data_IF_596024513297
#
_entry.id   IF_596024513297
#
_cell.length_a   1.000
_cell.length_b   1.000
_cell.length_c   1.000
_cell.angle_alpha   90.00
_cell.angle_beta   90.00
_cell.angle_gamma   90.00
#
_symmetry.space_group_name_H-M   'P 1'
#
loop_
_entity.id
_entity.type
_entity.pdbx_description
1 polymer ?
#
# COMPACT_ATOMS: atom_id res chain seq x y z
N UNK A 1 13.35 6.02 11.17
CA UNK A 1 11.86 5.85 10.68
C UNK A 1 12.20 4.38 9.54
N UNK A 2 11.48 3.53 9.53
CA UNK A 2 11.61 2.42 8.72
C UNK A 2 10.67 1.75 7.74
N UNK A 3 11.36 1.45 6.34
CA UNK A 3 10.56 1.66 5.04
C UNK A 3 10.42 0.62 4.81
N UNK A 4 8.86 0.13 4.67
CA UNK A 4 9.16 -1.28 4.13
C UNK A 4 8.45 -1.08 2.38
N UNK A 5 8.67 -2.35 1.82
CA UNK A 5 8.15 -2.12 0.01
C UNK A 5 6.86 -3.17 0.10
N UNK A 6 5.73 -3.01 -0.52
CA UNK A 6 4.97 -3.96 -1.31
C UNK A 6 5.18 -3.56 -3.05
N UNK A 7 4.76 -4.56 -3.24
CA UNK A 7 4.78 -4.56 -4.70
C UNK A 7 3.46 -5.03 -5.44
N UNK A 8 3.22 -3.80 -6.64
CA UNK A 8 1.78 -3.65 -6.89
C UNK A 8 1.85 -4.14 -8.20
N UNK A 9 1.41 -5.15 -8.99
CA UNK A 9 1.00 -5.44 -10.16
C UNK A 9 -0.14 -5.40 -10.59
N UNK A 10 -0.16 -4.37 -12.02
CA UNK A 10 -1.46 -3.99 -12.33
C UNK A 10 -1.35 -4.73 -13.56
N UNK A 11 -2.64 -5.70 -13.52
CA UNK A 11 -3.10 -6.73 -14.14
C UNK A 11 -4.04 -6.09 -15.30
N UNK A 12 -4.42 -5.20 -15.46
CA UNK A 12 -5.52 -4.94 -16.34
C UNK A 12 -4.89 -3.81 -17.39
N UNK A 13 -5.85 -3.77 -18.36
CA UNK A 13 -5.55 -3.02 -19.97
C UNK A 13 -5.63 -1.20 -19.79
N UNK A 14 -5.08 -1.09 -18.69
CA UNK A 14 -5.74 0.58 -18.64
C UNK A 14 -4.78 1.38 -17.27
N UNK A 15 -4.13 2.12 -16.98
CA UNK A 15 -3.24 2.57 -15.84
C UNK A 15 -4.26 2.91 -14.85
N UNK A 16 -3.98 2.11 -12.98
CA UNK A 16 -4.22 2.37 -12.47
C UNK A 16 -3.61 3.47 -11.66
N UNK A 17 -5.00 4.68 -11.26
CA UNK A 17 -4.58 5.50 -10.18
C UNK A 17 -4.28 4.68 -8.69
N UNK A 18 -3.56 5.58 -8.01
CA UNK A 18 -3.52 5.00 -6.45
C UNK A 18 -3.85 6.53 -5.85
N UNK A 19 -4.76 6.03 -5.02
CA UNK A 19 -5.42 7.29 -4.26
C UNK A 19 -5.19 7.75 -2.54
N UNK A 20 -5.07 6.22 -2.16
CA UNK A 20 -4.66 6.38 -0.86
C UNK A 20 -3.30 4.94 -0.44
N UNK A 21 -2.82 5.26 0.43
CA UNK A 21 -1.86 3.78 0.85
C UNK A 21 -2.38 3.95 2.57
N UNK A 22 -2.87 2.99 3.51
CA UNK A 22 -3.06 3.00 4.58
C UNK A 22 -2.44 2.02 4.93
N UNK A 23 -1.97 1.63 6.68
CA UNK A 23 -1.23 1.20 7.45
C UNK A 23 -2.22 0.70 8.67
N UNK A 24 -2.45 -0.59 9.21
CA UNK A 24 -2.97 -0.62 10.41
C UNK A 24 -2.28 -1.57 11.25
N UNK A 25 -2.08 -1.02 12.42
CA UNK A 25 -1.14 -1.92 12.89
C UNK A 25 -2.21 -3.01 14.13
N UNK A 26 -2.44 -3.93 14.11
CA UNK A 26 -3.07 -4.84 15.31
C UNK A 26 -2.95 -4.73 16.22
N UNK A 27 -3.14 -3.99 17.42
CA UNK A 27 -4.90 -3.68 17.49
C UNK A 27 -4.91 -2.41 17.29
N UNK A 28 -4.60 -1.34 16.82
CA UNK A 28 -4.42 0.04 16.90
C UNK A 28 -4.63 0.23 15.67
N UNK A 29 -5.69 1.08 14.90
CA UNK A 29 -5.21 1.63 13.67
C UNK A 29 -4.33 3.02 13.09
N UNK A 30 -3.05 2.65 13.08
CA UNK A 30 -2.17 3.65 12.66
C UNK A 30 -2.24 4.23 11.45
N UNK A 31 -3.06 5.30 11.31
CA UNK A 31 -3.27 6.28 9.74
C UNK A 31 -1.50 6.46 9.49
N UNK A 32 -1.23 6.01 7.89
CA UNK A 32 0.24 6.96 7.65
C UNK A 32 0.03 7.00 6.28
N UNK A 33 -0.86 8.21 5.71
CA UNK A 33 -0.61 8.17 4.80
C UNK A 33 0.52 8.53 4.07
N UNK A 34 1.38 7.74 2.86
CA UNK A 34 2.39 8.44 1.97
C UNK A 34 2.44 7.31 0.44
N UNK A 35 1.78 7.58 -0.46
CA UNK A 35 2.12 7.58 -1.96
C UNK A 35 3.42 8.27 -2.52
N UNK A 36 4.24 7.97 -2.90
CA UNK A 36 5.06 8.72 -3.88
C UNK A 36 4.48 8.49 -5.65
N UNK A 37 3.40 7.99 -5.95
CA UNK A 37 3.08 7.57 -7.01
C UNK A 37 1.64 7.76 -6.97
N UNK A 38 1.01 8.47 -8.21
CA UNK A 38 -0.11 9.02 -8.82
C UNK A 38 -0.80 7.74 -9.50
N UNK A 39 0.01 6.80 -10.23
CA UNK A 39 -0.46 5.97 -11.18
C UNK A 39 0.19 4.41 -11.04
N UNK A 40 0.03 3.73 -11.33
CA UNK A 40 0.55 2.18 -12.04
C UNK A 40 0.11 1.85 -13.19
N UNK A 41 1.12 2.03 -13.69
CA UNK A 41 0.87 1.95 -15.82
C UNK A 41 0.32 0.34 -16.07
N UNK A 42 -0.68 0.23 -16.79
CA UNK A 42 -0.93 -0.88 -17.12
C UNK A 42 0.16 -1.83 -17.32
N UNK A 43 0.02 -3.47 -17.01
CA UNK A 43 0.98 -4.34 -17.03
C UNK A 43 2.04 -3.96 -16.33
N UNK A 44 2.48 -2.92 -15.66
CA UNK A 44 3.56 -2.53 -14.70
C UNK A 44 3.46 -3.36 -13.23
N UNK A 45 4.55 -3.71 -12.63
CA UNK A 45 4.97 -3.89 -11.20
C UNK A 45 5.77 -2.48 -10.81
N UNK A 46 5.42 -1.99 -9.44
CA UNK A 46 5.88 -0.82 -9.12
C UNK A 46 5.70 -0.88 -7.78
N UNK A 47 7.00 -0.58 -6.76
CA UNK A 47 7.17 -0.58 -5.91
C UNK A 47 6.61 0.35 -4.84
N UNK A 48 5.35 0.20 -4.58
CA UNK A 48 5.06 1.24 -2.80
C UNK A 48 5.63 1.17 -1.36
N UNK A 49 6.50 2.25 -1.32
CA UNK A 49 7.02 2.56 -0.05
C UNK A 49 6.01 2.88 1.10
N UNK A 50 6.22 2.49 1.86
CA UNK A 50 5.54 2.59 3.09
C UNK A 50 6.37 3.24 4.38
N UNK A 51 5.99 3.99 4.98
CA UNK A 51 6.78 4.76 5.79
C UNK A 51 6.25 4.64 7.09
N UNK A 52 6.58 4.02 8.12
CA UNK A 52 6.59 4.12 9.52
C UNK A 52 7.48 3.61 10.62
N UNK A 53 6.79 3.53 11.59
CA UNK A 53 7.77 2.31 12.87
C UNK A 53 6.72 1.40 13.14
N UNK A 54 7.15 0.55 12.83
CA UNK A 54 6.97 -0.76 12.41
C UNK A 54 7.99 -1.08 13.89
N UNK A 55 6.77 -2.29 14.53
CA UNK A 55 7.43 -2.91 15.88
C UNK A 55 7.58 -4.36 15.82
N UNK A 56 8.38 -5.11 15.91
CA UNK A 56 8.85 -6.33 16.31
C UNK A 56 7.49 -7.53 16.97
N UNK A 57 6.74 -8.39 16.42
CA UNK A 57 5.56 -8.99 17.16
C UNK A 57 4.36 -8.32 16.96
N UNK A 58 4.17 -6.94 15.85
CA UNK A 58 2.87 -6.63 15.40
C UNK A 58 2.44 -6.80 14.52
N UNK A 59 1.23 -7.82 14.43
CA UNK A 59 0.95 -7.94 12.54
C UNK A 59 0.42 -6.74 12.21
N UNK A 60 0.76 -5.90 11.11
CA UNK A 60 0.62 -4.86 10.43
C UNK A 60 -0.19 -5.31 9.00
N UNK A 61 -1.52 -4.71 8.45
CA UNK A 61 -2.14 -4.42 7.27
C UNK A 61 -1.83 -3.52 6.30
N UNK A 62 -1.35 -3.49 4.87
CA UNK A 62 -1.76 -2.46 4.14
C UNK A 62 -2.50 -3.00 3.05
N UNK A 63 -3.16 -1.29 3.01
CA UNK A 63 -4.80 -1.36 2.57
C UNK A 63 -3.97 -0.42 0.88
N UNK A 64 -4.18 -0.50 -0.13
CA UNK A 64 -4.25 0.29 -1.10
C UNK A 64 -5.19 0.39 -1.60
N UNK A 65 -5.41 1.84 -1.84
CA UNK A 65 -7.00 2.07 -2.44
C UNK A 65 -7.03 2.87 -3.67
N UNK A 66 -7.18 2.50 -4.75
CA UNK A 66 -7.26 2.67 -6.32
C UNK A 66 -8.78 3.50 -6.97
N UNK A 67 -7.84 4.50 -7.27
CA UNK A 67 -9.12 5.52 -8.09
C UNK A 67 -10.63 4.96 -8.53
N UNK A 68 -10.22 3.36 -9.05
CA UNK A 68 -11.66 3.13 -9.49
C UNK A 68 -12.40 2.48 -8.82
N UNK A 69 -12.08 2.75 -7.01
CA UNK A 69 -12.85 2.51 -5.72
C UNK A 69 -12.28 0.80 -5.20
N UNK A 70 -11.34 0.60 -6.09
CA UNK A 70 -11.41 -1.09 -5.03
C UNK A 70 -10.08 -0.78 -4.11
N UNK A 71 -10.07 -1.85 -3.36
CA UNK A 71 -8.42 -2.18 -2.53
C UNK A 71 -8.22 -3.49 -2.80
N UNK A 72 -7.18 -3.34 -2.39
CA UNK A 72 -6.30 -4.31 -1.94
C UNK A 72 -5.53 -4.16 -0.63
N UNK A 73 -5.32 -5.27 -0.05
CA UNK A 73 -5.63 -5.79 1.55
C UNK A 73 -3.76 -6.46 1.48
N UNK A 74 -3.18 -6.06 2.04
CA UNK A 74 -1.90 -6.94 2.28
C UNK A 74 -1.67 -7.18 3.57
N UNK A 75 -1.87 -8.27 4.09
CA UNK A 75 -1.31 -8.83 5.17
C UNK A 75 0.27 -8.95 5.69
N UNK A 76 0.69 -8.40 6.47
CA UNK A 76 1.98 -8.47 6.59
C UNK A 76 2.26 -9.15 8.18
N UNK A 77 2.45 -10.73 8.07
CA UNK A 77 3.47 -10.66 9.24
C UNK A 77 4.62 -10.64 9.96
#
# INVERSE_FOLDING_TARGET
STCMQIYVRNGLDRDLGVVEVYINKSPYDVYVSSSCFDSIPKGAIVPIHVLGSFSDGCMYNVKVVFDSGHSILYPLI
#
